data_IF_002667495924
#
_entry.id   IF_002667495924
#
_cell.length_a   1.000
_cell.length_b   1.000
_cell.length_c   1.000
_cell.angle_alpha   90.00
_cell.angle_beta   90.00
_cell.angle_gamma   90.00
#
_symmetry.space_group_name_H-M   'P 1'
#
loop_
_entity.id
_entity.type
_entity.pdbx_description
1 polymer ?
#
# COMPACT_ATOMS: atom_id res chain seq x y z
N UNK A 1 11.64 -0.50 0.48
CA UNK A 1 12.07 -0.30 -1.34
C UNK A 1 12.87 1.24 -1.08
N UNK A 2 13.33 1.63 -1.89
CA UNK A 2 14.18 3.29 -2.52
C UNK A 2 13.26 3.98 -3.25
N UNK A 3 13.09 5.35 -2.74
CA UNK A 3 12.30 6.44 -3.45
C UNK A 3 12.68 6.17 -5.03
N UNK A 4 14.17 5.70 -5.44
CA UNK A 4 14.62 5.55 -6.94
C UNK A 4 13.86 3.98 -7.70
N UNK A 5 13.41 3.18 -6.82
CA UNK A 5 12.90 2.22 -7.08
C UNK A 5 11.52 2.47 -7.76
N UNK A 6 10.59 3.93 -6.24
CA UNK A 6 9.49 3.90 -6.86
C UNK A 6 9.38 4.99 -8.39
N UNK A 7 10.18 5.15 -8.40
CA UNK A 7 10.52 6.13 -9.88
C UNK A 7 10.56 5.21 -11.20
N UNK A 8 11.36 4.42 -11.15
CA UNK A 8 11.14 3.11 -12.02
C UNK A 8 10.28 2.78 -12.07
N UNK A 9 9.35 2.12 -11.46
CA UNK A 9 8.24 1.05 -11.07
C UNK A 9 7.21 2.33 -11.89
N UNK A 10 6.66 3.72 -11.52
CA UNK A 10 6.06 4.51 -12.21
C UNK A 10 6.23 4.56 -14.03
N UNK A 11 7.92 4.91 -14.13
CA UNK A 11 8.03 5.15 -15.68
C UNK A 11 7.44 4.11 -16.35
N UNK A 12 7.67 2.83 -15.99
CA UNK A 12 7.76 1.52 -16.30
C UNK A 12 5.82 1.03 -16.35
N UNK A 13 4.91 1.56 -15.51
CA UNK A 13 4.05 1.89 -15.92
C UNK A 13 3.08 3.02 -17.12
N UNK A 14 3.93 4.05 -16.96
CA UNK A 14 3.53 5.33 -17.72
C UNK A 14 3.78 4.71 -18.87
N UNK A 15 5.28 3.49 -19.54
CA UNK A 15 5.29 3.20 -21.09
C UNK A 15 4.19 2.37 -21.42
N UNK A 16 3.74 1.09 -20.03
CA UNK A 16 2.68 0.06 -20.36
C UNK A 16 1.46 0.76 -20.47
N UNK A 17 0.95 1.67 -20.23
CA UNK A 17 -0.32 2.66 -20.61
C UNK A 17 -0.36 3.19 -21.90
N UNK A 18 1.06 4.03 -22.77
CA UNK A 18 1.28 4.29 -23.67
C UNK A 18 1.07 3.33 -24.84
N UNK A 19 2.01 2.64 -24.58
CA UNK A 19 2.57 1.84 -26.09
C UNK A 19 1.68 0.03 -25.77
N UNK A 20 0.79 -0.41 -24.59
CA UNK A 20 1.03 -1.90 -24.25
C UNK A 20 -0.63 -2.06 -24.06
N UNK A 21 -0.96 -0.92 -23.09
CA UNK A 21 -2.61 -1.29 -22.73
C UNK A 21 -3.00 0.67 -22.22
N UNK A 22 -3.91 0.71 -22.79
CA UNK A 22 -4.48 2.31 -22.53
C UNK A 22 -5.10 2.04 -21.47
N UNK A 23 -5.84 0.86 -21.26
CA UNK A 23 -7.21 0.72 -19.92
C UNK A 23 -6.27 0.46 -18.55
N UNK A 24 -4.66 0.23 -18.17
CA UNK A 24 -4.30 0.65 -17.23
C UNK A 24 -4.33 1.24 -16.16
N UNK A 25 -5.04 1.56 -15.35
CA UNK A 25 -4.68 2.61 -14.27
C UNK A 25 -4.20 2.34 -13.02
N UNK A 26 -3.35 3.64 -12.55
CA UNK A 26 -2.63 3.43 -10.77
C UNK A 26 -4.04 3.19 -9.98
N UNK A 27 -4.46 2.12 -9.14
CA UNK A 27 -5.62 2.39 -8.52
C UNK A 27 -4.94 3.27 -7.37
N UNK A 28 -3.35 2.93 -7.25
CA UNK A 28 -2.97 3.75 -5.59
C UNK A 28 -1.56 3.59 -5.24
N UNK A 29 -0.84 3.86 -4.27
CA UNK A 29 0.38 3.53 -4.02
C UNK A 29 0.00 3.14 -2.56
N UNK A 30 0.76 2.20 -1.80
CA UNK A 30 0.48 1.68 -0.35
C UNK A 30 1.58 1.51 0.13
N UNK A 31 2.01 1.86 1.33
CA UNK A 31 3.24 2.03 2.40
C UNK A 31 3.42 1.14 3.13
N UNK A 32 3.86 -0.18 2.86
CA UNK A 32 4.52 -1.08 3.77
C UNK A 32 5.17 -1.00 4.93
N UNK A 33 5.63 -2.09 5.81
CA UNK A 33 6.55 -2.21 6.68
C UNK A 33 6.82 -0.96 7.09
N UNK A 34 5.62 -0.10 7.52
CA UNK A 34 6.05 1.01 8.11
C UNK A 34 6.00 1.12 9.51
N UNK A 35 7.17 1.45 10.37
CA UNK A 35 7.64 1.72 11.34
C UNK A 35 7.10 2.76 12.05
N UNK A 36 6.29 2.94 13.08
CA UNK A 36 5.53 3.86 13.81
C UNK A 36 6.17 4.79 14.55
N UNK A 37 7.12 3.82 15.43
CA UNK A 37 8.57 4.02 15.92
C UNK A 37 9.78 5.51 15.34
N UNK A 38 9.67 5.44 14.23
CA UNK A 38 10.88 6.42 13.33
C UNK A 38 10.17 7.15 13.03
N UNK A 39 10.99 8.28 13.32
CA UNK A 39 10.88 9.82 12.40
C UNK A 39 11.31 9.77 10.77
N UNK A 40 12.39 8.83 10.11
CA UNK A 40 12.68 8.64 8.97
C UNK A 40 11.04 7.91 8.02
N UNK A 41 10.80 7.11 8.86
CA UNK A 41 9.23 6.78 8.08
C UNK A 41 8.25 7.42 8.05
N UNK A 42 8.13 8.35 9.17
CA UNK A 42 7.28 9.80 9.16
C UNK A 42 7.33 10.49 8.09
N UNK A 43 8.85 11.02 7.80
CA UNK A 43 8.73 11.75 7.10
C UNK A 43 8.74 11.50 5.21
N UNK A 44 9.80 10.23 4.67
CA UNK A 44 8.92 9.48 4.41
C UNK A 44 7.51 10.08 3.42
N UNK A 45 6.41 9.19 4.14
CA UNK A 45 5.13 9.13 4.18
C UNK A 45 4.67 10.66 3.56
N UNK A 46 5.28 11.99 4.48
CA UNK A 46 5.03 12.67 4.48
C UNK A 46 4.85 13.36 2.87
N UNK A 47 6.16 13.19 2.68
CA UNK A 47 7.05 13.51 1.03
C UNK A 47 5.80 12.85 0.01
N UNK A 48 6.35 11.76 0.43
CA UNK A 48 5.27 10.70 -0.87
C UNK A 48 3.61 11.57 -0.88
N UNK A 49 2.95 11.57 0.51
CA UNK A 49 1.62 12.32 0.35
C UNK A 49 1.62 13.82 -0.69
N UNK A 50 2.51 14.44 -0.01
CA UNK A 50 3.18 15.59 -1.00
C UNK A 50 3.10 15.55 -2.54
N UNK A 51 3.94 14.44 -2.97
CA UNK A 51 4.10 14.64 -4.19
C UNK A 51 2.72 14.12 -5.15
N UNK A 52 2.27 12.69 -4.14
CA UNK A 52 1.43 11.70 -5.15
C UNK A 52 0.29 12.13 -4.55
N UNK A 53 -0.14 13.04 -3.69
CA UNK A 53 -1.53 13.40 -3.06
C UNK A 53 -2.27 11.94 -2.78
N UNK A 54 -3.46 11.99 -3.00
CA UNK A 54 -4.51 10.92 -3.01
C UNK A 54 -4.48 9.71 -3.22
N UNK A 55 -3.15 9.99 -4.53
CA UNK A 55 -2.85 8.41 -4.98
C UNK A 55 -1.81 7.15 -4.43
N UNK A 56 -1.71 7.70 -3.24
CA UNK A 56 -1.04 7.20 -1.87
C UNK A 56 -2.71 6.97 -1.04
N UNK A 57 -2.46 5.80 -0.90
CA UNK A 57 -3.64 4.99 0.24
C UNK A 57 -3.36 5.52 1.47
N UNK A 58 -4.73 5.92 1.86
CA UNK A 58 -4.42 6.76 3.19
C UNK A 58 -3.99 5.16 4.60
N UNK A 59 -4.36 4.18 4.37
CA UNK A 59 -3.86 2.67 4.86
C UNK A 59 -2.44 3.22 5.08
N UNK A 60 -2.15 2.50 5.83
CA UNK A 60 -0.34 2.32 5.81
C UNK A 60 -0.52 0.74 6.56
N UNK A 61 0.22 -0.30 6.03
CA UNK A 61 0.64 -1.43 6.64
C UNK A 61 1.61 -1.27 7.83
N UNK A 62 1.69 -1.64 8.83
CA UNK A 62 2.66 -1.33 9.52
C UNK A 62 3.12 -2.63 10.01
N UNK A 63 4.41 -2.64 10.37
CA UNK A 63 5.67 -3.36 10.41
C UNK A 63 5.08 -4.18 11.77
N UNK A 64 5.29 -5.87 11.73
CA UNK A 64 4.61 -6.21 12.62
C UNK A 64 5.22 -7.24 12.83
N UNK A 65 5.23 -7.93 14.24
CA UNK A 65 6.19 -9.24 14.27
C UNK A 65 5.23 -10.63 14.36
N UNK A 66 3.88 -10.05 14.36
CA UNK A 66 2.71 -10.77 14.42
C UNK A 66 2.75 -11.48 12.85
N UNK A 67 2.47 -10.18 12.24
CA UNK A 67 2.60 -11.09 10.65
C UNK A 67 3.92 -11.85 10.33
N UNK A 68 5.15 -11.58 11.17
CA UNK A 68 6.12 -12.25 10.36
C UNK A 68 6.02 -13.95 10.76
N UNK A 69 5.70 -13.80 12.37
CA UNK A 69 5.45 -15.23 13.14
C UNK A 69 4.03 -15.72 12.15
N UNK A 70 3.14 -14.89 11.55
CA UNK A 70 2.22 -15.42 11.06
C UNK A 70 2.69 -16.61 9.32
N UNK A 71 3.35 -15.67 9.12
CA UNK A 71 4.40 -16.10 7.86
C UNK A 71 5.09 -18.06 7.72
N UNK A 72 5.82 -17.33 9.03
CA UNK A 72 6.66 -18.36 9.73
C UNK A 72 6.06 -19.54 10.23
N UNK A 73 4.92 -19.27 10.46
CA UNK A 73 3.96 -20.51 10.55
C UNK A 73 3.06 -21.00 9.68
N UNK A 74 3.42 -20.48 8.15
CA UNK A 74 2.55 -20.67 7.15
C UNK A 74 0.84 -20.60 7.53
N UNK A 75 0.69 -19.96 8.38
CA UNK A 75 -0.85 -19.29 8.40
C UNK A 75 -0.77 -17.64 8.26
N UNK A 76 -2.55 -17.49 7.57
CA UNK A 76 -3.17 -16.42 7.77
C UNK A 76 -2.99 -15.34 8.89
N UNK A 77 -2.04 -14.77 8.62
CA UNK A 77 -2.21 -13.26 10.27
C UNK A 77 -3.73 -12.71 10.47
N UNK A 78 -4.64 -12.60 9.39
CA UNK A 78 -6.51 -12.46 10.15
C UNK A 78 -6.45 -13.44 11.04
N UNK A 79 -6.30 -15.29 10.51
CA UNK A 79 -6.36 -15.97 11.35
C UNK A 79 -5.73 -16.50 12.40
N UNK A 80 -4.36 -15.77 12.01
CA UNK A 80 -3.14 -15.89 13.37
C UNK A 80 -4.07 -15.41 14.47
N UNK A 81 -4.13 -13.78 14.01
CA UNK A 81 -3.53 -12.59 15.25
C UNK A 81 -4.81 -11.80 14.76
N UNK A 82 -6.34 -12.18 14.94
CA UNK A 82 -7.71 -11.36 14.82
C UNK A 82 -7.50 -9.86 15.18
N UNK A 83 -6.99 -9.73 16.36
CA UNK A 83 -7.04 -8.07 16.97
C UNK A 83 -5.55 -7.42 16.73
N UNK A 84 -4.83 -8.57 15.87
CA UNK A 84 -3.35 -7.31 15.53
C UNK A 84 -3.42 -6.00 14.60
N UNK A 85 -2.43 -5.42 15.38
CA UNK A 85 -2.74 -4.28 14.26
C UNK A 85 -2.49 -4.02 12.89
N UNK A 86 -1.35 -5.47 12.51
CA UNK A 86 -1.66 -6.21 11.28
C UNK A 86 -2.70 -6.27 10.07
N UNK A 87 -3.48 -7.21 10.98
CA UNK A 87 -5.19 -8.00 10.52
C UNK A 87 -5.79 -6.35 10.21
N UNK A 88 -6.08 -5.25 11.23
CA UNK A 88 -6.94 -4.01 11.36
C UNK A 88 -6.46 -3.60 10.01
N UNK A 89 -4.65 -3.56 9.49
CA UNK A 89 -4.36 -2.41 8.34
C UNK A 89 -4.92 -3.03 7.25
N UNK A 90 -4.82 -4.90 7.17
CA UNK A 90 -5.35 -5.32 6.08
C UNK A 90 -6.83 -5.04 5.76
N UNK A 91 -7.65 -5.44 7.01
CA UNK A 91 -8.78 -4.99 6.62
C UNK A 91 -9.46 -3.30 6.37
N UNK A 92 -8.36 -2.50 6.43
CA UNK A 92 -8.49 -1.10 6.30
C UNK A 92 -8.03 -1.01 4.52
N UNK A 93 -7.22 -1.67 4.43
CA UNK A 93 -6.87 -1.75 3.04
C UNK A 93 -7.82 -2.20 2.45
N UNK A 94 -7.98 -3.04 2.82
CA UNK A 94 -9.04 -3.77 1.85
C UNK A 94 -10.51 -3.11 1.62
N UNK A 95 -11.23 -2.47 2.67
CA UNK A 95 -12.04 -1.59 2.61
C UNK A 95 -11.70 -0.18 1.66
N UNK A 96 -10.29 0.51 1.73
CA UNK A 96 -10.20 1.44 0.74
C UNK A 96 -9.83 1.04 -0.53
N UNK A 97 -9.86 -0.14 -0.97
CA UNK A 97 -9.26 -0.79 -2.31
C UNK A 97 -10.74 -0.89 -2.72
N UNK A 98 -11.71 -1.58 -1.77
CA UNK A 98 -13.03 -1.31 -2.56
C UNK A 98 -13.86 -0.33 -2.72
N UNK A 99 -13.49 1.17 -1.75
CA UNK A 99 -14.34 2.20 -1.78
C UNK A 99 -13.42 2.93 -3.46
N UNK A 100 -11.99 2.88 -3.61
CA UNK A 100 -11.92 3.34 -4.74
C UNK A 100 -12.10 2.25 -6.64
N UNK A 101 -12.30 0.99 -6.24
CA UNK A 101 -12.98 0.60 -7.08
C UNK A 101 -14.26 0.56 -7.59
N UNK A 102 -15.47 0.88 -6.64
CA UNK A 102 -16.53 2.09 -6.67
C UNK A 102 -16.38 2.98 -7.16
N UNK A 103 -15.66 3.81 -6.90
CA UNK A 103 -15.55 5.42 -7.39
C UNK A 103 -15.07 5.29 -9.27
N UNK A 104 -14.17 4.20 -9.47
CA UNK A 104 -13.87 4.27 -10.97
C UNK A 104 -15.47 3.94 -11.43
N UNK A 105 -15.90 2.35 -10.86
CA UNK A 105 -16.70 2.04 -11.21
C UNK A 105 -18.34 3.22 -11.84
N UNK A 106 -18.26 3.51 -10.61
CA UNK A 106 -19.18 5.05 -10.83
C UNK A 106 -19.26 6.06 -12.07
N UNK A 107 -17.83 6.09 -12.46
CA UNK A 107 -17.41 7.09 -13.25
C UNK A 107 -17.90 6.42 -15.16
#
# INVERSE_FOLDING_TARGET
ASLYGLVSILDTVAVIQRKINRGLNLLGMLVTQYDRRTTLHAEILEAMRKQYGETVFSTVISRSIRVAESMSRKTDVVSYSRNSNGAADYRSLTREILSRLNMVDNK
#
